data_IF_515319245708
#
_entry.id   IF_515319245708
#
_cell.length_a   1.000
_cell.length_b   1.000
_cell.length_c   1.000
_cell.angle_alpha   90.00
_cell.angle_beta   90.00
_cell.angle_gamma   90.00
#
_symmetry.space_group_name_H-M   'P 1'
#
loop_
_entity.id
_entity.type
_entity.pdbx_description
1 polymer ?
#
# COMPACT_ATOMS: atom_id res chain seq x y z
N UNK A 1 28.97 3.38 -10.19
CA UNK A 1 28.83 3.25 -11.54
C UNK A 1 27.17 2.50 -11.84
N UNK A 2 26.27 3.62 -12.18
CA UNK A 2 24.84 3.76 -12.02
C UNK A 2 24.47 2.67 -12.42
N UNK A 3 23.95 1.96 -11.56
CA UNK A 3 23.10 0.46 -11.60
C UNK A 3 21.55 1.08 -11.98
N UNK A 4 21.11 1.53 -13.18
CA UNK A 4 19.79 2.04 -13.75
C UNK A 4 18.60 1.65 -12.43
N UNK A 5 18.50 -0.02 -12.40
CA UNK A 5 17.68 -0.83 -11.76
C UNK A 5 17.35 -0.48 -10.44
N UNK A 6 18.35 -0.53 -9.62
CA UNK A 6 18.85 0.25 -8.13
C UNK A 6 17.52 1.32 -8.30
N UNK A 7 18.17 2.70 -9.09
CA UNK A 7 17.41 4.24 -8.97
C UNK A 7 15.32 3.93 -8.99
N UNK A 8 15.50 3.01 -10.37
CA UNK A 8 14.01 2.57 -10.47
C UNK A 8 13.19 2.21 -9.49
N UNK A 9 13.88 0.67 -8.71
CA UNK A 9 13.45 0.46 -7.78
C UNK A 9 13.14 0.77 -6.45
N UNK A 10 14.07 2.39 -6.29
CA UNK A 10 13.48 3.15 -5.05
C UNK A 10 12.61 3.81 -5.16
N UNK A 11 12.54 4.82 -6.66
CA UNK A 11 11.27 5.58 -7.13
C UNK A 11 10.29 4.44 -6.84
N UNK A 12 9.97 3.59 -7.15
CA UNK A 12 8.57 2.37 -7.03
C UNK A 12 8.74 2.56 -5.75
N UNK A 13 9.43 2.05 -4.52
CA UNK A 13 9.09 1.61 -3.38
C UNK A 13 8.51 3.50 -2.35
N UNK A 14 9.31 4.12 -3.27
CA UNK A 14 9.03 5.80 -2.58
C UNK A 14 7.43 6.09 -2.81
N UNK A 15 6.76 6.03 -4.27
CA UNK A 15 5.83 5.94 -4.42
C UNK A 15 4.73 5.17 -3.96
N UNK A 16 4.79 3.74 -3.63
CA UNK A 16 3.88 3.41 -3.13
C UNK A 16 4.13 3.72 -1.70
N UNK A 17 4.99 4.14 -1.03
CA UNK A 17 4.94 4.47 0.53
C UNK A 17 4.19 5.72 0.31
N UNK A 18 4.41 6.75 -0.80
CA UNK A 18 3.84 8.25 -0.31
C UNK A 18 2.30 7.72 -0.96
N UNK A 19 2.02 7.08 -1.75
CA UNK A 19 0.74 6.86 -2.14
C UNK A 19 -0.45 6.12 -1.56
N UNK A 20 -0.06 4.78 -1.58
CA UNK A 20 -0.85 3.29 -1.42
C UNK A 20 -0.50 3.16 0.08
N UNK A 21 0.69 3.49 0.88
CA UNK A 21 0.89 2.97 2.12
C UNK A 21 0.45 4.41 3.06
N UNK A 22 0.52 5.61 2.85
CA UNK A 22 0.08 6.54 3.49
C UNK A 22 -1.38 7.00 3.54
N UNK A 23 -2.41 6.41 2.60
CA UNK A 23 -3.60 6.38 2.26
C UNK A 23 -4.10 5.89 3.16
N UNK A 24 -4.11 4.49 3.54
CA UNK A 24 -3.94 2.83 4.33
C UNK A 24 -3.77 3.72 5.78
N UNK A 25 -2.73 4.41 5.98
CA UNK A 25 -2.17 4.92 7.69
C UNK A 25 -3.06 6.01 8.05
N UNK A 26 -3.37 7.39 6.64
CA UNK A 26 -4.57 7.68 7.56
C UNK A 26 -5.57 8.06 7.00
N UNK A 27 -6.07 7.14 5.79
CA UNK A 27 -7.39 6.72 5.31
C UNK A 27 -8.70 6.22 6.69
N UNK A 28 -7.46 5.06 6.93
CA UNK A 28 -8.25 3.95 7.47
C UNK A 28 -8.38 4.76 9.05
N UNK A 29 -7.69 5.53 10.05
CA UNK A 29 -8.29 5.68 11.35
C UNK A 29 -9.82 7.11 10.36
N UNK A 30 -9.50 7.69 9.87
CA UNK A 30 -10.45 8.85 9.58
C UNK A 30 -11.64 7.78 9.06
N UNK A 31 -11.80 7.18 8.50
CA UNK A 31 -12.82 6.90 7.65
C UNK A 31 -13.70 6.26 8.50
N UNK A 32 -12.64 5.11 9.72
CA UNK A 32 -13.79 4.38 10.77
C UNK A 32 -14.29 5.57 11.97
N UNK A 33 -13.52 6.20 12.56
CA UNK A 33 -13.46 6.98 13.01
C UNK A 33 -14.46 8.70 12.81
N UNK A 34 -14.44 8.97 11.95
CA UNK A 34 -14.62 10.51 11.40
C UNK A 34 -16.04 10.22 10.55
N UNK A 35 -16.13 8.97 9.16
CA UNK A 35 -17.16 9.00 8.34
C UNK A 35 -17.95 8.02 8.67
N UNK A 36 -17.55 6.67 9.06
CA UNK A 36 -18.62 5.51 9.21
C UNK A 36 -19.39 5.52 10.52
N UNK A 37 -18.81 5.90 11.45
CA UNK A 37 -19.58 5.92 12.66
C UNK A 37 -19.56 7.07 13.69
N UNK A 38 -19.30 8.17 13.23
CA UNK A 38 -19.03 9.83 14.09
C UNK A 38 -20.35 10.61 13.93
N UNK A 39 -20.88 10.07 12.63
CA UNK A 39 -21.85 10.73 12.21
C UNK A 39 -23.46 9.95 12.26
N UNK A 40 -22.81 8.19 12.80
CA UNK A 40 -24.28 8.05 13.28
C UNK A 40 -24.58 7.53 14.42
N UNK A 41 -23.84 8.46 15.20
CA UNK A 41 -23.81 8.92 16.53
C UNK A 41 -23.48 7.00 17.53
N UNK A 42 -22.73 6.04 17.18
CA UNK A 42 -22.09 5.62 18.22
C UNK A 42 -21.26 6.17 18.85
N UNK A 43 -21.28 5.25 20.16
CA UNK A 43 -20.24 5.28 21.47
C UNK A 43 -18.77 4.98 21.11
N UNK A 44 -17.95 6.06 21.36
CA UNK A 44 -17.18 6.29 21.24
C UNK A 44 -15.67 4.88 21.48
N UNK A 45 -15.99 4.49 22.73
CA UNK A 45 -15.50 2.84 23.07
C UNK A 45 -15.87 2.10 21.68
N UNK A 46 -16.85 1.86 20.93
CA UNK A 46 -17.10 0.75 20.15
C UNK A 46 -16.40 1.27 18.97
N UNK A 47 -16.52 2.24 18.65
CA UNK A 47 -15.69 2.88 17.34
C UNK A 47 -14.12 2.89 17.33
N UNK A 48 -13.65 2.99 18.86
CA UNK A 48 -12.16 2.65 18.99
C UNK A 48 -11.66 1.38 19.02
N UNK A 49 -12.93 -0.10 19.41
CA UNK A 49 -12.74 -1.15 19.22
C UNK A 49 -12.84 -1.58 17.47
N UNK A 50 -13.48 -1.05 17.13
CA UNK A 50 -13.72 -1.38 15.60
C UNK A 50 -12.59 -0.93 14.58
N UNK A 51 -11.65 0.17 15.22
CA UNK A 51 -10.54 0.57 14.90
C UNK A 51 -9.10 -0.30 15.29
N UNK A 52 -9.82 -0.60 16.32
CA UNK A 52 -8.47 -1.85 16.62
C UNK A 52 -8.61 -3.03 16.11
N UNK A 53 -10.16 -3.38 15.92
CA UNK A 53 -9.92 -4.82 14.82
C UNK A 53 -9.83 -4.92 13.03
N UNK A 54 -9.64 -3.24 12.56
CA UNK A 54 -9.29 -3.09 11.27
C UNK A 54 -7.32 -2.88 11.56
N UNK A 55 -7.04 -2.83 12.55
CA UNK A 55 -5.31 -2.45 12.62
C UNK A 55 -5.09 -3.88 12.79
N UNK A 56 -5.68 -4.77 13.44
CA UNK A 56 -5.60 -5.99 13.72
C UNK A 56 -5.26 -6.99 12.53
N UNK A 57 -6.28 -6.52 11.70
CA UNK A 57 -6.70 -6.92 10.04
C UNK A 57 -5.47 -7.08 9.00
N UNK A 58 -5.22 -5.47 9.30
CA UNK A 58 -3.93 -5.25 8.66
C UNK A 58 -2.74 -5.99 9.00
N UNK A 59 -2.50 -5.97 10.51
CA UNK A 59 -1.09 -6.99 11.31
C UNK A 59 -1.50 -8.37 10.57
N UNK A 60 -3.07 -8.88 10.86
CA UNK A 60 -2.62 -10.53 9.73
C UNK A 60 -2.83 -10.42 8.87
N UNK A 61 -2.76 -9.36 7.70
CA UNK A 61 -3.04 -9.16 6.51
C UNK A 61 -1.19 -9.55 6.44
N UNK A 62 -0.57 -8.99 6.68
CA UNK A 62 1.38 -8.55 6.69
C UNK A 62 1.63 -10.19 7.04
N UNK A 63 1.28 -10.33 8.54
CA UNK A 63 1.62 -11.84 9.01
C UNK A 63 1.24 -12.65 7.59
N UNK A 64 0.53 -12.87 7.71
CA UNK A 64 0.21 -14.11 6.06
C UNK A 64 1.07 -13.73 5.11
N UNK A 65 1.19 -12.29 4.64
CA UNK A 65 1.62 -12.35 3.42
C UNK A 65 3.62 -12.18 3.52
N UNK A 66 4.15 -12.21 4.62
CA UNK A 66 5.25 -12.81 4.79
C UNK A 66 5.67 -14.06 5.25
N UNK A 67 4.72 -14.89 5.58
CA UNK A 67 4.53 -16.37 5.68
C UNK A 67 4.45 -16.60 3.69
N UNK A 68 3.61 -16.26 3.19
CA UNK A 68 2.81 -16.43 1.82
C UNK A 68 4.58 -15.99 1.16
N UNK A 69 5.25 -15.21 1.64
CA UNK A 69 6.32 -14.67 0.58
C UNK A 69 7.93 -15.55 0.74
N UNK A 70 7.54 -16.39 2.24
CA UNK A 70 8.71 -17.40 2.41
C UNK A 70 8.42 -18.49 1.13
N UNK A 71 7.59 -18.97 0.54
CA UNK A 71 6.42 -20.04 0.05
C UNK A 71 7.10 -19.39 -1.31
N UNK A 72 6.61 -17.98 -1.89
CA UNK A 72 6.64 -17.67 -2.83
C UNK A 72 7.80 -16.89 -3.71
N UNK A 73 8.08 -16.25 -2.96
CA UNK A 73 9.35 -15.35 -3.62
C UNK A 73 10.26 -16.64 -4.32
N UNK A 74 10.68 -17.94 -3.78
CA UNK A 74 11.56 -18.45 -4.71
C UNK A 74 10.79 -19.17 -5.90
N UNK A 75 9.53 -18.69 -6.23
CA UNK A 75 8.80 -19.44 -7.29
C UNK A 75 8.27 -18.36 -8.19
N UNK A 76 8.47 -17.10 -7.46
CA UNK A 76 8.00 -15.82 -8.53
C UNK A 76 9.01 -14.89 -8.66
N UNK A 77 9.24 -14.94 -10.61
CA UNK A 77 9.89 -14.34 -11.14
C UNK A 77 9.54 -12.87 -10.80
N UNK A 78 10.91 -12.01 -10.88
CA UNK A 78 10.63 -10.42 -10.49
C UNK A 78 9.76 -9.89 -11.48
N UNK A 79 9.71 -9.90 -13.39
CA UNK A 79 8.65 -9.78 -13.94
C UNK A 79 7.13 -9.77 -13.48
N UNK A 80 6.74 -10.58 -12.62
CA UNK A 80 5.74 -11.11 -11.97
C UNK A 80 5.45 -10.20 -10.73
N UNK A 81 6.41 -9.56 -9.96
CA UNK A 81 6.21 -8.44 -9.15
C UNK A 81 5.36 -7.70 -9.10
N UNK A 82 5.26 -6.67 -10.42
CA UNK A 82 4.33 -5.68 -10.67
C UNK A 82 3.07 -5.99 -10.31
N UNK A 83 2.83 -7.20 -10.74
CA UNK A 83 1.15 -7.94 -10.79
C UNK A 83 0.47 -7.80 -9.25
N UNK A 84 1.61 -8.01 -8.37
CA UNK A 84 1.28 -7.90 -7.09
C UNK A 84 0.82 -6.31 -6.87
N UNK A 85 1.78 -5.34 -6.80
CA UNK A 85 0.99 -3.92 -6.63
C UNK A 85 -0.11 -3.42 -7.57
N UNK A 86 -0.25 -3.94 -8.71
CA UNK A 86 -1.60 -4.14 -9.32
C UNK A 86 -2.98 -4.33 -8.74
N UNK A 87 -2.43 -5.72 -8.26
CA UNK A 87 -3.49 -6.44 -7.24
C UNK A 87 -3.80 -5.72 -6.17
N UNK A 88 -3.18 -4.61 -5.45
CA UNK A 88 -3.14 -3.97 -4.68
C UNK A 88 -3.66 -2.68 -4.55
N UNK A 89 -3.97 -1.74 -5.79
CA UNK A 89 -4.61 -0.91 -6.56
C UNK A 89 -5.66 -1.61 -6.62
N UNK A 90 -5.59 -2.33 -7.30
CA UNK A 90 -7.46 -2.50 -7.39
C UNK A 90 -8.10 -2.94 -6.66
N UNK A 91 -7.47 -3.39 -5.37
CA UNK A 91 -8.44 -3.44 -4.15
C UNK A 91 -8.72 -2.26 -3.33
N UNK A 92 -8.06 -1.14 -3.81
CA UNK A 92 -8.28 0.02 -3.61
C UNK A 92 -10.11 0.54 -3.68
N UNK A 93 -10.00 0.37 -5.14
CA UNK A 93 -11.81 0.72 -5.45
C UNK A 93 -12.88 -0.08 -4.96
N UNK A 94 -12.72 -1.23 -4.76
CA UNK A 94 -13.76 -1.33 -3.76
C UNK A 94 -14.25 -0.59 -2.19
N UNK A 95 -13.08 -0.27 -1.74
CA UNK A 95 -13.63 0.55 -0.68
C UNK A 95 -14.16 1.91 -1.49
N UNK A 96 -13.14 2.79 -2.08
CA UNK A 96 -14.28 3.55 -2.54
C UNK A 96 -15.69 3.21 -3.44
N UNK A 97 -16.15 2.59 -4.13
CA UNK A 97 -17.43 2.16 -4.46
C UNK A 97 -18.46 1.80 -3.18
N UNK A 98 -17.56 1.15 -1.97
CA UNK A 98 -18.77 1.21 -1.18
C UNK A 98 -18.83 2.16 -0.60
N UNK A 99 -18.33 3.00 -0.48
CA UNK A 99 -18.28 4.78 0.30
C UNK A 99 -19.55 5.22 -0.84
N UNK A 100 -19.39 5.18 -2.46
CA UNK A 100 -20.28 5.91 -3.02
C UNK A 100 -21.99 5.32 -2.77
N UNK A 101 -22.12 4.38 -2.65
CA UNK A 101 -23.12 3.44 -2.69
C UNK A 101 -23.65 3.58 -1.26
N UNK A 102 -22.83 4.61 -0.64
CA UNK A 102 -24.14 5.02 0.46
C UNK A 102 -24.46 3.32 1.44
N UNK A 103 -23.89 2.57 1.44
CA UNK A 103 -24.05 1.43 2.03
C UNK A 103 -24.08 1.72 3.60
N UNK A 104 -24.24 0.67 4.48
CA UNK A 104 -24.36 0.89 5.95
C UNK A 104 -22.77 1.16 6.00
N UNK A 105 -22.52 1.79 7.47
CA UNK A 105 -21.32 2.03 8.06
C UNK A 105 -20.78 0.84 8.32
N UNK A 106 -21.67 -0.38 8.43
CA UNK A 106 -20.81 -1.42 8.99
C UNK A 106 -20.33 -2.07 7.74
N UNK A 107 -21.13 -2.22 6.39
CA UNK A 107 -20.90 -2.90 5.28
C UNK A 107 -19.33 -2.05 4.41
N UNK A 108 -19.30 -0.87 4.93
CA UNK A 108 -18.14 -0.05 4.20
C UNK A 108 -16.76 -0.71 5.12
N UNK A 109 -16.69 -0.66 6.33
CA UNK A 109 -15.82 -1.24 7.44
C UNK A 109 -15.62 -2.50 7.19
N UNK A 110 -16.72 -3.05 6.62
CA UNK A 110 -16.42 -5.19 6.40
C UNK A 110 -15.33 -4.84 5.24
N UNK A 111 -16.32 -4.31 4.17
CA UNK A 111 -15.19 -4.02 2.64
C UNK A 111 -13.91 -3.26 2.45
N UNK A 112 -14.13 -2.04 4.05
CA UNK A 112 -12.57 -1.61 3.52
C UNK A 112 -11.83 -2.61 4.54
N UNK A 113 -12.27 -3.12 5.95
CA UNK A 113 -11.01 -3.91 6.40
C UNK A 113 -10.73 -5.21 5.37
N UNK A 114 -11.59 -6.24 4.98
CA UNK A 114 -11.39 -6.81 4.02
C UNK A 114 -10.06 -6.83 3.04
N UNK A 115 -10.47 -5.24 2.24
CA UNK A 115 -9.47 -4.93 1.50
C UNK A 115 -8.55 -4.62 1.82
N UNK A 116 -8.09 -4.15 2.94
CA UNK A 116 -7.06 -3.79 3.80
C UNK A 116 -6.10 -4.95 3.90
N UNK A 117 -6.67 -6.08 4.49
CA UNK A 117 -5.99 -6.88 4.69
C UNK A 117 -5.53 -7.56 3.69
N UNK A 118 -6.13 -7.85 2.62
CA UNK A 118 -5.56 -8.80 1.22
C UNK A 118 -4.47 -7.28 0.49
N UNK A 119 -4.85 -6.04 0.77
CA UNK A 119 -3.77 -5.34 0.04
C UNK A 119 -2.20 -5.51 1.14
N UNK A 120 -2.49 -6.12 2.17
CA UNK A 120 -1.45 -5.72 3.19
C UNK A 120 -0.67 -7.47 2.88
N UNK A 121 -1.30 -8.19 2.66
CA UNK A 121 -0.91 -9.42 1.96
C UNK A 121 0.06 -9.49 0.41
N UNK A 122 -0.28 -8.48 -0.27
CA UNK A 122 0.15 -8.85 -1.74
C UNK A 122 1.24 -7.58 -1.29
N UNK A 123 1.03 -6.46 -0.53
CA UNK A 123 2.34 -5.63 -0.38
C UNK A 123 3.16 -6.36 0.32
N UNK A 124 3.10 -6.91 1.32
CA UNK A 124 4.28 -7.86 1.94
C UNK A 124 5.27 -8.54 1.05
N UNK A 125 3.70 -9.03 0.11
CA UNK A 125 4.94 -10.13 -0.56
C UNK A 125 5.89 -9.47 -1.58
N UNK A 126 4.90 -8.05 -1.72
CA UNK A 126 6.36 -7.43 -3.12
C UNK A 126 6.92 -6.59 -2.34
N UNK A 127 7.75 -6.30 -1.19
CA UNK A 127 7.98 -5.60 -0.27
C UNK A 127 9.80 -6.74 -0.25
N UNK A 128 9.19 -7.97 -0.34
CA UNK A 128 9.95 -8.67 0.44
C UNK A 128 10.32 -9.39 -1.19
N UNK A 129 10.09 -9.24 -2.19
CA UNK A 129 10.45 -9.72 -2.96
C UNK A 129 11.67 -8.81 -3.63
N UNK A 130 11.22 -7.30 -3.22
CA UNK A 130 12.00 -5.99 -3.56
C UNK A 130 13.30 -6.27 -2.95
N UNK A 131 13.29 -6.20 -1.67
CA UNK A 131 14.44 -6.30 -0.55
C UNK A 131 15.03 -7.20 -1.47
N UNK A 132 14.52 -8.44 -1.84
CA UNK A 132 15.26 -9.88 -2.16
C UNK A 132 16.01 -9.78 -3.30
N UNK A 133 15.49 -8.71 -4.00
CA UNK A 133 16.19 -8.58 -5.36
C UNK A 133 17.07 -7.67 -5.68
N UNK A 134 16.84 -6.01 -4.68
CA UNK A 134 18.00 -5.52 -4.48
C UNK A 134 19.25 -6.24 -3.59
N UNK A 135 19.32 -7.14 -2.79
CA UNK A 135 20.52 -7.57 -2.52
C UNK A 135 20.86 -8.43 -3.41
N UNK A 136 20.57 -9.29 -4.20
CA UNK A 136 21.19 -10.15 -5.27
C UNK A 136 21.47 -9.05 -6.26
N UNK A 137 21.02 -8.02 -7.00
CA UNK A 137 21.51 -7.09 -7.99
C UNK A 137 23.34 -5.99 -7.46
N UNK A 138 23.14 -6.24 -5.83
CA UNK A 138 24.06 -5.46 -5.00
C UNK A 138 25.55 -5.83 -4.75
N UNK A 139 26.18 -5.58 -4.74
CA UNK A 139 27.79 -6.53 -4.51
C UNK A 139 27.62 -6.44 -3.06
N UNK A 140 28.41 -7.42 -2.12
CA UNK A 140 28.32 -7.48 -1.17
C UNK A 140 28.61 -6.36 0.06
N UNK A 141 29.67 -6.23 -0.61
CA UNK A 141 30.51 -4.73 0.11
C UNK A 141 29.53 -3.28 0.04
N UNK A 142 28.10 -3.56 -0.42
CA UNK A 142 27.60 -2.13 -0.95
C UNK A 142 26.11 -2.13 0.14
N UNK A 143 25.74 -3.92 -0.07
CA UNK A 143 24.26 -4.54 0.55
C UNK A 143 23.63 -3.17 1.64
N UNK A 144 24.32 -2.93 2.30
CA UNK A 144 24.36 -2.45 3.53
C UNK A 144 24.01 -0.35 3.54
N UNK A 145 24.71 -0.04 2.46
CA UNK A 145 24.28 1.26 1.92
C UNK A 145 23.53 1.65 1.07
N UNK A 146 23.24 0.09 0.33
CA UNK A 146 22.25 0.45 -0.87
C UNK A 146 20.37 0.63 0.15
N UNK A 147 20.61 -0.60 0.88
CA UNK A 147 19.42 -0.87 1.96
C UNK A 147 19.05 0.36 2.89
N UNK A 148 20.27 0.74 3.24
CA UNK A 148 20.07 1.79 4.07
C UNK A 148 19.59 3.28 3.23
N UNK A 149 20.03 3.30 2.31
CA UNK A 149 19.58 4.58 1.59
C UNK A 149 17.97 4.22 0.94
N UNK A 150 17.72 3.06 0.57
CA UNK A 150 16.27 2.77 0.24
C UNK A 150 14.95 2.90 0.78
N UNK A 151 15.51 2.54 2.35
CA UNK A 151 14.87 2.85 3.98
C UNK A 151 14.79 3.80 3.77
N UNK A 152 15.56 4.81 4.31
CA UNK A 152 15.73 6.59 4.34
C UNK A 152 14.68 7.10 3.32
N UNK A 153 15.10 6.87 1.89
CA UNK A 153 13.97 7.70 1.40
C UNK A 153 12.49 6.87 1.26
N UNK A 154 12.42 5.92 1.20
CA UNK A 154 11.11 5.14 2.01
C UNK A 154 10.26 5.83 2.91
N UNK A 155 11.30 5.62 4.20
CA UNK A 155 10.79 6.19 5.23
C UNK A 155 10.41 8.29 5.15
N UNK A 156 11.29 8.57 4.41
CA UNK A 156 11.18 9.85 3.73
C UNK A 156 9.67 10.57 3.26
N UNK A 157 9.04 9.41 2.11
CA UNK A 157 8.25 9.65 1.55
C UNK A 157 6.76 9.27 2.26
N UNK A 158 6.91 8.42 3.19
CA UNK A 158 5.80 8.26 4.31
C UNK A 158 5.00 9.73 4.75
N UNK A 159 6.06 10.50 5.35
CA UNK A 159 5.57 11.69 5.97
C UNK A 159 4.71 12.40 5.23
N UNK A 160 5.38 12.51 3.63
CA UNK A 160 4.90 13.62 2.81
C UNK A 160 3.62 12.82 2.39
N UNK A 161 3.41 11.80 2.18
CA UNK A 161 2.02 11.17 1.79
C UNK A 161 0.74 11.59 3.17
N UNK A 162 1.52 11.03 4.17
CA UNK A 162 0.30 11.21 5.19
C UNK A 162 0.01 12.91 5.65
N UNK A 163 0.86 13.63 5.56
CA UNK A 163 0.67 15.62 5.43
C UNK A 163 -0.31 15.52 3.76
N UNK A 164 0.06 15.06 2.96
CA UNK A 164 -0.88 14.89 1.59
C UNK A 164 -2.12 14.22 2.15
N UNK A 165 -2.19 13.26 2.73
CA UNK A 165 -3.58 12.84 2.25
C UNK A 165 -4.73 13.18 3.76
N UNK A 166 -3.78 13.75 5.07
CA UNK A 166 -4.51 14.65 5.77
C UNK A 166 -5.10 16.00 5.15
N UNK A 167 -4.52 16.54 4.34
CA UNK A 167 -4.82 17.76 3.70
C UNK A 167 -6.31 17.58 2.50
N UNK A 168 -6.05 16.48 2.01
CA UNK A 168 -6.77 15.97 1.21
C UNK A 168 -8.06 15.72 1.68
N UNK A 169 -8.33 14.69 2.55
CA UNK A 169 -8.97 14.50 3.16
C UNK A 169 -10.24 15.42 4.17
N UNK A 170 -9.21 16.65 4.54
CA UNK A 170 -9.60 17.67 5.37
C UNK A 170 -10.63 18.85 4.23
N UNK A 171 -10.01 18.57 3.02
CA UNK A 171 -10.65 19.43 2.02
C UNK A 171 -11.48 18.84 0.80
N UNK A 172 -12.20 17.39 0.98
CA UNK A 172 -12.86 17.03 0.22
C UNK A 172 -13.47 16.29 1.57
N UNK A 173 -14.47 16.64 2.32
CA UNK A 173 -15.48 16.10 3.58
C UNK A 173 -16.45 16.27 2.81
N UNK A 174 -17.16 14.98 3.21
CA UNK A 174 -18.20 14.62 2.12
C UNK A 174 -18.22 13.98 1.08
N UNK A 175 -17.18 13.72 -0.22
CA UNK A 175 -16.48 13.47 -0.99
C UNK A 175 -14.99 12.44 -0.44
N UNK A 176 -15.05 11.92 0.68
CA UNK A 176 -13.99 10.85 0.75
C UNK A 176 -13.85 10.16 -0.06
N UNK A 177 -14.72 9.73 -0.90
CA UNK A 177 -14.61 8.62 -1.97
C UNK A 177 -13.80 8.83 -3.43
N UNK A 178 -13.59 10.22 -3.20
CA UNK A 178 -13.17 10.50 -4.37
C UNK A 178 -11.64 10.85 -4.24
N UNK A 179 -11.10 10.83 -2.68
CA UNK A 179 -9.86 10.64 -1.89
C UNK A 179 -9.33 9.85 -2.62
N UNK A 180 -10.39 8.49 -2.11
CA UNK A 180 -9.71 6.95 -2.31
C UNK A 180 -9.43 6.63 -4.06
N UNK A 181 -10.40 6.89 -4.59
CA UNK A 181 -10.05 7.02 -6.10
C UNK A 181 -9.07 7.65 -6.74
N UNK A 182 -9.12 8.67 -6.33
CA UNK A 182 -7.50 9.16 -6.45
C UNK A 182 -6.01 9.17 -6.40
N UNK A 183 -6.00 8.24 -5.04
CA UNK A 183 -5.03 7.27 -4.79
C UNK A 183 -5.33 5.96 -5.24
N UNK A 184 -6.10 5.16 -5.22
CA UNK A 184 -6.07 3.71 -6.08
C UNK A 184 -5.98 4.00 -7.43
N UNK A 185 -6.27 5.43 -8.44
CA UNK A 185 -5.87 5.64 -9.95
C UNK A 185 -4.38 6.08 -9.85
N UNK A 186 -3.63 6.68 -8.47
CA UNK A 186 -2.18 6.98 -9.15
C UNK A 186 -1.38 5.62 -8.72
N UNK A 187 -2.24 5.09 -7.88
CA UNK A 187 -1.60 3.56 -7.10
C UNK A 187 -0.87 2.85 -8.07
N UNK A 188 -2.17 2.75 -9.38
CA UNK A 188 -2.51 1.83 -10.51
C UNK A 188 -1.23 1.99 -11.51
N UNK A 189 -1.35 3.30 -11.24
CA UNK A 189 -0.33 3.89 -12.40
C UNK A 189 0.97 3.75 -12.26
N UNK A 190 1.32 4.15 -11.03
CA UNK A 190 2.59 3.39 -10.02
C UNK A 190 2.80 2.34 -10.88
N UNK A 191 1.89 1.47 -11.06
CA UNK A 191 1.78 -0.27 -10.49
C UNK A 191 2.08 -0.59 -12.08
N UNK A 192 1.46 -0.08 -12.78
CA UNK A 192 1.77 -0.44 -14.30
C UNK A 192 2.82 0.09 -14.83
N UNK A 193 3.18 0.95 -14.25
CA UNK A 193 5.08 1.91 -14.53
C UNK A 193 5.78 0.58 -13.94
N UNK A 194 5.54 -0.02 -12.98
CA UNK A 194 6.73 -0.71 -12.12
C UNK A 194 6.50 -2.29 -12.88
N UNK A 195 5.34 -2.50 -13.45
CA UNK A 195 5.46 -3.96 -14.56
C UNK A 195 5.84 -3.71 -15.44
N UNK A 196 6.19 -3.08 -16.51
CA UNK A 196 6.93 -2.31 -17.41
C UNK A 196 8.48 -1.73 -17.41
N UNK A 197 8.62 -1.85 -16.31
CA UNK A 197 9.84 -1.42 -15.38
C UNK A 197 10.95 -3.10 -15.15
N UNK A 198 9.83 -3.65 -14.54
CA UNK A 198 10.72 -4.89 -14.30
C UNK A 198 10.39 -6.38 -15.96
N UNK A 199 9.25 -5.98 -16.68
CA UNK A 199 9.59 -6.79 -17.53
C UNK A 199 10.61 -6.72 -18.84
N UNK A 200 11.39 -5.16 -18.60
CA UNK A 200 12.38 -5.08 -19.39
C UNK A 200 13.85 -5.30 -18.64
N UNK A 201 13.47 -5.51 -17.59
CA UNK A 201 15.12 -5.97 -17.06
C UNK A 201 14.82 -7.77 -17.04
N UNK A 202 14.32 -8.49 -17.71
CA UNK A 202 14.41 -9.79 -18.05
C UNK A 202 14.35 -10.10 -19.29
N UNK A 203 14.44 -8.77 -20.06
CA UNK A 203 15.00 -8.95 -21.32
C UNK A 203 16.25 -9.08 -21.45
N UNK A 204 17.09 -8.54 -20.70
CA UNK A 204 18.98 -8.32 -20.55
C UNK A 204 19.53 -9.59 -20.12
N UNK A 205 18.70 -10.47 -19.26
CA UNK A 205 19.51 -11.64 -18.99
C UNK A 205 19.37 -12.98 -19.41
#
# INVERSE_FOLDING_TARGET
RDKPAIGKTVSVVCGVNLFLSAMILVGLPYLVTEVMFDKAGYDSDYVNKLYGYAQGALAAGSLAGGIGAGVLVKKLKIQKTGNLLILCAAFVFPIAVSQIFSASGMVCYLVMTLCCFIIMFFSTIFTVQMMSFMQMETPQELIGKVIAAVLMFSMCAQPLGNALYGVLFDLCEGYEYAVILFAGSVSLAIAVCTKKIFEGFGERG
#
